data_IF_542797419668
#
_entry.id   IF_542797419668
#
_cell.length_a   1.000
_cell.length_b   1.000
_cell.length_c   1.000
_cell.angle_alpha   90.00
_cell.angle_beta   90.00
_cell.angle_gamma   90.00
#
_symmetry.space_group_name_H-M   'P 1'
#
loop_
_entity.id
_entity.type
_entity.pdbx_description
1 polymer ?
#
# COMPACT_ATOMS: atom_id res chain seq x y z
N UNK A 1 -15.16 -13.68 0.46
CA UNK A 1 -13.80 -13.51 -0.43
C UNK A 1 -12.57 -12.43 -0.35
N UNK A 2 -11.26 -12.85 0.40
CA UNK A 2 -10.57 -12.03 0.16
C UNK A 2 -9.84 -11.11 -0.86
N UNK A 3 -9.23 -10.15 -0.85
CA UNK A 3 -9.35 -9.22 -1.76
C UNK A 3 -8.37 -8.59 -1.15
N UNK A 4 -7.01 -7.85 -2.13
CA UNK A 4 -6.13 -6.62 -1.82
C UNK A 4 -6.66 -5.85 -2.18
N UNK A 5 -6.40 -4.59 -1.72
CA UNK A 5 -6.78 -3.67 -1.04
C UNK A 5 -6.36 -2.32 -1.13
N UNK A 6 -4.91 -1.81 -0.43
CA UNK A 6 -4.28 -1.16 -0.25
C UNK A 6 -2.95 -1.27 -0.30
N UNK A 7 -1.72 -0.06 -0.45
CA UNK A 7 -0.69 0.01 0.18
C UNK A 7 -1.01 1.00 1.22
N UNK A 8 -0.71 0.67 2.51
CA UNK A 8 -0.83 2.59 3.42
C UNK A 8 0.25 2.18 4.10
N UNK A 9 0.75 3.54 4.96
CA UNK A 9 1.66 3.74 6.23
C UNK A 9 0.52 3.86 6.91
N UNK A 10 0.21 3.09 8.03
CA UNK A 10 -0.34 3.29 9.43
C UNK A 10 0.69 4.10 10.78
N UNK A 11 0.37 5.08 10.95
CA UNK A 11 1.29 5.48 12.53
C UNK A 11 0.78 4.18 13.18
N UNK A 12 1.88 3.78 13.21
CA UNK A 12 1.92 2.69 14.56
C UNK A 12 1.43 2.70 16.31
N UNK A 13 1.02 2.76 17.04
CA UNK A 13 1.40 2.96 18.11
C UNK A 13 1.95 2.95 18.65
N UNK A 14 3.14 3.79 19.00
CA UNK A 14 4.44 4.44 19.14
C UNK A 14 5.24 4.84 18.19
N UNK A 15 4.59 5.53 16.92
CA UNK A 15 5.42 6.26 16.07
C UNK A 15 6.04 7.42 16.93
N UNK A 16 7.51 7.77 16.57
CA UNK A 16 8.15 8.92 16.87
C UNK A 16 7.49 10.41 16.68
N UNK A 17 6.32 10.27 16.19
CA UNK A 17 6.00 11.61 15.67
C UNK A 17 5.01 12.69 16.11
N UNK A 18 4.98 13.65 16.31
CA UNK A 18 4.03 14.23 17.37
C UNK A 18 2.44 14.15 17.44
N UNK A 19 2.47 12.88 17.39
CA UNK A 19 1.13 12.09 17.18
C UNK A 19 -0.23 13.11 16.58
N UNK A 20 0.32 13.96 15.01
CA UNK A 20 -0.73 14.71 14.22
C UNK A 20 -0.30 14.26 13.12
N UNK A 21 -1.55 13.55 12.14
CA UNK A 21 -1.45 13.10 10.96
C UNK A 21 -2.82 13.07 10.55
N UNK A 22 -2.98 13.18 8.70
CA UNK A 22 -4.27 13.09 7.97
C UNK A 22 -3.73 11.56 7.50
N UNK A 23 -4.93 11.08 6.74
CA UNK A 23 -4.55 10.08 5.80
C UNK A 23 -5.58 10.39 4.23
N UNK A 24 -5.11 10.00 3.19
CA UNK A 24 -5.78 10.05 1.93
C UNK A 24 -6.30 8.80 1.21
N UNK A 25 -6.79 8.80 0.52
CA UNK A 25 -7.02 7.80 -0.15
C UNK A 25 -7.45 7.71 -1.67
N UNK A 26 -6.64 7.46 -2.48
CA UNK A 26 -6.73 7.70 -4.06
C UNK A 26 -6.01 6.46 -4.37
N UNK A 27 -7.17 6.42 -5.90
CA UNK A 27 -7.32 5.25 -6.70
C UNK A 27 -7.89 5.57 -8.08
N UNK A 28 -8.32 4.78 -8.65
CA UNK A 28 -9.41 4.72 -10.04
C UNK A 28 -10.40 4.17 -10.05
N UNK A 29 -10.65 4.15 -8.77
CA UNK A 29 -12.33 3.57 -8.45
C UNK A 29 -12.59 3.23 -7.17
N UNK A 30 -13.90 3.23 -6.14
CA UNK A 30 -14.16 2.30 -5.37
C UNK A 30 -13.28 1.31 -4.66
N UNK A 31 -12.91 1.33 -3.20
CA UNK A 31 -12.30 0.19 -2.74
C UNK A 31 -12.66 -0.74 -2.76
N UNK A 32 -13.84 -0.77 -2.82
CA UNK A 32 -14.92 -2.29 -2.69
C UNK A 32 -14.32 -3.20 -4.17
N UNK A 33 -14.11 -2.37 -5.24
CA UNK A 33 -13.64 -3.21 -6.28
C UNK A 33 -11.91 -2.39 -6.84
N UNK A 34 -11.40 -1.55 -6.21
CA UNK A 34 -9.66 -1.24 -6.58
C UNK A 34 -9.21 -1.23 -5.71
N UNK A 35 -7.73 -1.57 -6.14
CA UNK A 35 -6.56 -1.26 -5.51
C UNK A 35 -6.37 0.15 -5.22
N UNK A 36 -6.44 0.70 -4.13
CA UNK A 36 -5.83 2.17 -3.65
C UNK A 36 -4.88 2.52 -3.06
N UNK A 37 -4.35 3.34 -3.13
CA UNK A 37 -3.00 3.89 -2.54
C UNK A 37 -3.58 4.62 -0.82
N UNK A 38 -3.13 4.53 0.07
CA UNK A 38 -3.69 4.98 1.33
C UNK A 38 -1.76 5.99 1.77
N UNK A 39 -2.56 7.51 1.51
CA UNK A 39 -1.37 8.39 1.82
C UNK A 39 -1.60 8.60 3.27
N UNK A 40 -0.16 8.47 3.64
CA UNK A 40 0.11 9.06 4.92
C UNK A 40 1.10 10.37 5.09
N UNK A 41 -0.03 11.25 5.62
CA UNK A 41 1.01 12.39 6.13
C UNK A 41 0.92 12.93 7.58
N UNK A 42 2.00 12.78 8.27
CA UNK A 42 2.70 12.99 9.15
C UNK A 42 3.04 14.42 9.62
N UNK A 43 2.47 15.26 10.45
CA UNK A 43 2.56 16.62 10.32
C UNK A 43 4.10 17.03 11.21
N UNK A 44 4.89 17.99 10.05
CA UNK A 44 6.27 18.24 10.68
C UNK A 44 7.33 17.68 10.29
N UNK A 45 6.36 16.67 9.28
CA UNK A 45 7.71 15.15 8.65
C UNK A 45 7.75 15.32 7.33
N UNK A 46 8.74 15.81 6.67
CA UNK A 46 9.15 15.80 5.64
C UNK A 46 9.76 15.42 4.12
N UNK A 47 10.48 14.06 5.36
CA UNK A 47 11.01 13.01 4.19
C UNK A 47 11.14 11.82 5.11
N UNK A 48 11.17 10.99 4.22
CA UNK A 48 11.36 9.42 4.37
C UNK A 48 12.13 8.84 4.14
N UNK A 49 13.11 8.74 4.66
CA UNK A 49 14.27 7.82 4.15
C UNK A 49 13.75 6.35 3.21
N UNK A 50 14.34 5.84 2.27
CA UNK A 50 13.26 5.12 1.35
C UNK A 50 14.61 3.74 1.81
N UNK A 51 13.96 2.40 1.31
CA UNK A 51 14.66 1.14 1.65
C UNK A 51 14.54 0.77 0.19
N UNK A 52 15.17 -0.33 0.38
CA UNK A 52 15.12 -1.54 -0.97
C UNK A 52 13.71 -2.55 -0.90
N UNK A 53 12.63 -2.67 -0.02
CA UNK A 53 11.41 -3.40 0.38
C UNK A 53 10.35 -2.75 -0.73
N UNK A 54 9.82 -1.82 -0.85
CA UNK A 54 9.19 -1.74 -1.71
C UNK A 54 9.78 -0.94 -3.44
N UNK A 55 9.55 -2.30 -4.66
CA UNK A 55 10.21 -1.77 -5.09
C UNK A 55 9.71 -1.39 -6.33
N UNK A 56 8.09 -1.39 -6.18
CA UNK A 56 7.29 -0.62 -7.24
C UNK A 56 5.77 -1.16 -7.11
N UNK A 57 5.19 -0.17 -8.31
CA UNK A 57 3.92 -0.48 -8.29
C UNK A 57 3.38 -0.29 -9.80
N UNK A 58 2.83 -1.60 -10.46
CA UNK A 58 2.61 -1.40 -12.07
C UNK A 58 1.66 -1.02 -12.40
N UNK A 59 1.33 -0.23 -13.52
CA UNK A 59 -0.43 0.27 -13.50
C UNK A 59 -0.36 0.58 -15.46
N UNK A 60 -1.45 0.24 -15.63
CA UNK A 60 -2.03 0.48 -17.14
C UNK A 60 -2.41 1.33 -17.19
N UNK A 61 -2.52 2.76 -18.12
CA UNK A 61 -2.31 4.20 -17.67
C UNK A 61 -1.27 4.72 -19.12
N UNK A 62 -1.61 4.41 -20.47
CA UNK A 62 -1.26 5.02 -21.61
C UNK A 62 -1.43 6.54 -21.57
N UNK A 63 -2.54 6.96 -21.07
CA UNK A 63 -3.14 8.74 -20.31
C UNK A 63 -1.94 9.30 -19.17
N UNK A 64 -1.75 8.46 -18.52
CA UNK A 64 -0.64 8.80 -17.54
C UNK A 64 0.89 9.58 -18.04
N UNK A 65 1.25 8.46 -18.60
CA UNK A 65 2.41 9.14 -19.53
C UNK A 65 2.34 10.24 -20.28
N UNK A 66 1.25 10.14 -21.22
CA UNK A 66 1.07 11.51 -22.19
C UNK A 66 1.01 12.49 -21.36
N UNK A 67 0.28 12.46 -20.13
CA UNK A 67 -0.42 13.89 -19.78
C UNK A 67 1.00 14.29 -18.50
N UNK A 68 2.34 13.81 -18.09
CA UNK A 68 3.20 13.57 -17.11
C UNK A 68 4.37 14.43 -18.13
N UNK A 69 4.53 14.02 -19.57
CA UNK A 69 5.24 14.80 -20.36
C UNK A 69 4.71 16.03 -21.15
N UNK A 70 3.40 16.16 -20.75
CA UNK A 70 2.78 17.49 -21.09
C UNK A 70 3.16 18.32 -20.20
N UNK A 71 2.88 18.50 -19.05
CA UNK A 71 3.26 18.85 -17.95
C UNK A 71 4.86 18.85 -17.73
N UNK A 72 5.56 18.30 -18.47
CA UNK A 72 7.58 18.33 -18.04
C UNK A 72 7.60 17.56 -16.43
N UNK A 73 7.01 16.68 -16.87
CA UNK A 73 7.04 15.50 -14.97
C UNK A 73 8.15 14.02 -15.57
N UNK A 74 8.98 14.01 -15.35
CA UNK A 74 10.15 13.12 -15.48
C UNK A 74 9.65 11.60 -15.70
N UNK A 75 9.75 11.31 -16.74
CA UNK A 75 9.35 9.84 -17.40
C UNK A 75 10.46 9.30 -18.16
N UNK A 76 10.79 8.34 -17.09
CA UNK A 76 12.09 7.11 -17.84
C UNK A 76 11.80 6.16 -18.55
N UNK A 77 11.91 5.82 -20.14
CA UNK A 77 11.23 5.18 -20.86
C UNK A 77 12.62 3.65 -20.35
N UNK A 78 11.62 2.43 -19.79
CA UNK A 78 12.60 1.28 -19.57
C UNK A 78 11.64 0.61 -20.29
N UNK A 79 11.83 -0.22 -21.72
CA UNK A 79 11.44 -1.79 -22.31
C UNK A 79 10.12 -1.01 -22.50
N UNK A 80 9.26 -1.72 -22.22
CA UNK A 80 7.60 -1.91 -22.15
C UNK A 80 6.65 -0.92 -21.20
N UNK A 81 7.59 -0.52 -20.30
CA UNK A 81 6.70 0.38 -19.22
C UNK A 81 7.66 1.51 -18.98
N UNK A 82 7.17 2.47 -18.47
CA UNK A 82 7.53 4.01 -17.93
C UNK A 82 7.51 4.06 -16.15
N UNK A 83 9.01 4.50 -16.09
CA UNK A 83 9.11 4.72 -14.66
C UNK A 83 8.78 6.02 -14.64
N UNK A 84 7.53 6.47 -13.59
CA UNK A 84 8.01 7.57 -12.51
C UNK A 84 8.00 7.34 -11.35
N UNK A 85 8.37 8.18 -10.79
CA UNK A 85 8.87 8.59 -9.79
C UNK A 85 8.03 9.15 -9.05
N UNK A 86 7.54 8.68 -7.73
CA UNK A 86 6.29 9.88 -6.65
C UNK A 86 6.99 10.56 -5.92
N UNK A 87 6.71 11.83 -5.57
CA UNK A 87 6.89 12.49 -3.90
C UNK A 87 8.13 11.40 -3.12
N UNK A 88 9.41 11.94 -2.60
CA UNK A 88 9.78 10.88 -1.91
C UNK A 88 10.54 9.69 -2.35
N UNK A 89 9.98 9.13 -3.81
CA UNK A 89 11.14 8.30 -4.60
C UNK A 89 10.33 6.80 -4.44
N UNK A 90 9.30 6.73 -4.57
CA UNK A 90 8.18 5.52 -4.96
C UNK A 90 8.13 5.49 -6.30
N UNK A 91 8.39 4.15 -6.93
CA UNK A 91 8.54 3.99 -8.19
C UNK A 91 7.21 3.49 -8.29
N UNK A 92 6.77 3.69 -9.65
CA UNK A 92 5.27 3.52 -10.53
C UNK A 92 5.75 3.32 -12.24
N UNK A 93 5.64 1.94 -11.96
CA UNK A 93 5.72 1.62 -13.64
C UNK A 93 4.68 1.26 -14.28
N UNK A 94 4.58 3.01 -15.32
CA UNK A 94 3.15 2.99 -15.85
C UNK A 94 3.61 2.46 -17.16
N UNK A 95 2.54 1.03 -17.81
CA UNK A 95 2.42 0.18 -18.34
C UNK A 95 1.73 0.92 -19.83
N UNK A 96 2.07 0.97 -21.08
CA UNK A 96 1.90 2.18 -22.57
C UNK A 96 0.51 0.72 -22.78
N UNK A 97 -0.55 1.07 -22.30
CA UNK A 97 -1.69 0.44 -22.54
C UNK A 97 -2.75 1.18 -22.21
N UNK A 98 -4.09 1.45 -22.61
CA UNK A 98 -4.94 1.72 -22.64
C UNK A 98 -5.43 1.32 -20.91
N UNK A 99 -6.04 2.04 -20.00
CA UNK A 99 -6.71 1.74 -19.12
C UNK A 99 -7.83 0.16 -19.05
N UNK A 100 -8.24 -0.50 -18.85
CA UNK A 100 -9.29 -1.33 -18.50
C UNK A 100 -10.69 -0.97 -18.34
N UNK A 101 -11.28 -1.19 -18.97
CA UNK A 101 -12.58 -0.76 -18.78
C UNK A 101 -13.66 -1.73 -17.67
N UNK A 102 -12.87 -2.73 -17.45
CA UNK A 102 -13.66 -3.78 -16.94
C UNK A 102 -12.91 -4.44 -15.52
N UNK A 103 -11.82 -4.25 -15.31
CA UNK A 103 -10.97 -4.25 -14.40
C UNK A 103 -10.20 -3.09 -13.67
N UNK A 104 -9.44 -2.90 -12.60
CA UNK A 104 -8.90 -2.24 -12.03
C UNK A 104 -7.50 -1.92 -12.85
N UNK A 105 -7.19 -0.96 -13.16
CA UNK A 105 -5.73 -0.45 -14.48
C UNK A 105 -4.62 -1.27 -13.28
N UNK A 106 -4.15 -0.57 -11.83
CA UNK A 106 -3.41 -1.38 -10.91
C UNK A 106 -3.38 -2.95 -11.10
N UNK A 107 -1.94 -3.38 -11.85
CA UNK A 107 -1.53 -4.54 -11.92
C UNK A 107 -1.29 -5.53 -10.97
N UNK A 108 0.12 -4.79 -10.39
CA UNK A 108 0.93 -5.79 -9.05
C UNK A 108 1.42 -4.27 -8.75
N UNK A 109 1.92 -5.24 -7.38
CA UNK A 109 2.61 -4.42 -6.12
C UNK A 109 3.87 -5.25 -6.05
N UNK A 110 5.19 -4.91 -6.01
CA UNK A 110 6.32 -5.45 -6.00
C UNK A 110 6.78 -5.35 -4.86
N UNK A 111 7.45 -6.18 -3.65
CA UNK A 111 8.10 -6.13 -2.70
C UNK A 111 9.30 -6.95 -3.09
N UNK A 112 10.50 -6.35 -2.17
CA UNK A 112 11.31 -7.12 -1.94
C UNK A 112 11.43 -8.35 -1.42
N UNK A 113 12.29 -9.76 -1.47
CA UNK A 113 12.59 -10.84 -0.34
C UNK A 113 13.73 -11.27 -0.57
N UNK A 114 14.02 -11.39 0.62
CA UNK A 114 15.53 -12.03 0.94
C UNK A 114 15.71 -13.38 0.46
N UNK A 115 14.58 -14.64 0.53
CA UNK A 115 13.93 -15.93 0.31
C UNK A 115 12.92 -16.13 -0.47
N UNK A 116 13.03 -15.95 -1.68
CA UNK A 116 11.81 -16.37 -2.48
C UNK A 116 10.90 -17.71 -2.16
N UNK A 117 11.46 -18.51 -1.88
CA UNK A 117 10.83 -19.82 -1.08
C UNK A 117 10.16 -19.85 0.23
N UNK A 118 10.93 -18.73 1.09
CA UNK A 118 10.13 -19.02 2.28
C UNK A 118 9.23 -17.65 2.06
N UNK A 119 9.37 -16.66 1.49
CA UNK A 119 8.03 -16.29 1.02
C UNK A 119 7.14 -16.73 0.45
N UNK A 120 7.37 -17.08 -0.30
CA UNK A 120 6.41 -17.93 -1.17
C UNK A 120 5.53 -18.67 -0.18
N UNK A 121 6.04 -20.08 0.44
CA UNK A 121 5.50 -20.58 1.64
C UNK A 121 4.41 -19.50 2.58
N UNK A 122 5.06 -18.50 2.74
CA UNK A 122 4.07 -17.67 3.85
C UNK A 122 3.34 -17.19 2.84
N UNK A 123 3.53 -16.49 1.95
CA UNK A 123 2.21 -15.94 1.61
C UNK A 123 1.40 -16.88 1.18
N UNK A 124 1.47 -17.85 -0.01
CA UNK A 124 0.27 -19.07 -0.09
C UNK A 124 -0.14 -19.65 0.93
N UNK A 125 1.15 -20.41 1.80
CA UNK A 125 0.25 -21.61 2.92
C UNK A 125 -0.30 -20.66 4.10
N UNK A 126 -0.12 -19.61 4.73
CA UNK A 126 -0.40 -18.91 5.58
C UNK A 126 -1.55 -17.76 5.00
N UNK A 127 -0.73 -16.68 4.66
CA UNK A 127 -1.71 -15.56 4.17
C UNK A 127 -2.73 -15.79 3.02
N UNK A 128 -3.02 -17.20 2.51
CA UNK A 128 -4.14 -17.80 1.51
C UNK A 128 -4.02 -17.18 0.20
N UNK A 129 -2.92 -16.74 -0.29
CA UNK A 129 -3.03 -16.25 -1.43
C UNK A 129 -2.71 -17.00 -2.51
N UNK A 130 -3.02 -17.71 -3.89
CA UNK A 130 -2.93 -18.93 -4.76
C UNK A 130 -1.42 -18.05 -5.86
N UNK A 131 -0.49 -18.44 -5.69
CA UNK A 131 0.99 -18.52 -6.42
C UNK A 131 0.22 -19.04 -7.69
N UNK A 132 0.39 -18.39 -9.01
CA UNK A 132 0.22 -17.66 -10.17
C UNK A 132 1.82 -18.28 -10.95
N UNK A 133 2.98 -17.83 -10.74
CA UNK A 133 3.91 -17.60 -11.21
C UNK A 133 4.86 -17.94 -10.43
N UNK A 134 6.00 -18.77 -10.68
CA UNK A 134 7.51 -18.85 -9.45
C UNK A 134 8.52 -18.97 -10.59
N UNK A 135 9.28 -18.04 -10.59
CA UNK A 135 10.72 -18.34 -11.35
C UNK A 135 11.67 -18.29 -9.96
N UNK A 136 12.83 -18.49 -10.51
CA UNK A 136 14.44 -18.16 -9.57
C UNK A 136 13.97 -17.43 -8.37
N UNK A 137 14.01 -15.81 -9.36
CA UNK A 137 14.07 -14.38 -8.90
C UNK A 137 12.80 -13.54 -8.46
N UNK A 138 11.60 -14.39 -8.80
CA UNK A 138 10.52 -13.65 -8.75
C UNK A 138 9.54 -14.98 -8.50
N UNK A 139 8.19 -14.34 -7.89
CA UNK A 139 7.00 -14.86 -7.64
C UNK A 139 5.96 -14.26 -7.70
N UNK A 140 4.82 -14.36 -8.40
CA UNK A 140 3.77 -13.87 -8.52
C UNK A 140 2.16 -14.42 -7.54
N UNK A 141 1.81 -13.91 -6.96
CA UNK A 141 0.64 -14.23 -5.99
C UNK A 141 -0.73 -13.33 -5.68
N UNK A 142 -1.47 -14.07 -5.55
CA UNK A 142 -2.95 -12.99 -5.11
C UNK A 142 -3.81 -14.05 -4.70
N UNK A 143 -5.11 -13.39 -4.51
CA UNK A 143 -6.55 -13.70 -4.19
C UNK A 143 -7.22 -14.14 -5.53
N UNK A 144 -7.35 -13.34 -6.54
CA UNK A 144 -8.27 -13.58 -7.67
C UNK A 144 -7.46 -13.03 -9.06
N UNK A 145 -8.31 -13.39 -9.85
CA UNK A 145 -7.88 -13.39 -11.67
C UNK A 145 -7.66 -11.88 -11.69
N UNK A 146 -8.70 -11.18 -11.31
CA UNK A 146 -8.86 -9.55 -11.78
C UNK A 146 -8.80 -8.89 -10.66
N UNK A 147 -7.97 -9.00 -9.63
CA UNK A 147 -7.13 -8.16 -8.52
C UNK A 147 -5.88 -8.02 -9.01
N UNK A 148 -5.31 -6.90 -8.32
CA UNK A 148 -4.27 -6.59 -8.29
C UNK A 148 -3.20 -7.42 -8.02
N UNK A 149 -1.93 -8.16 -8.60
CA UNK A 149 -1.06 -8.82 -8.02
C UNK A 149 -0.32 -8.79 -6.81
N UNK A 150 0.34 -9.53 -5.65
CA UNK A 150 1.36 -9.51 -4.93
C UNK A 150 2.31 -10.01 -5.87
N UNK A 151 3.78 -8.93 -6.00
CA UNK A 151 4.89 -10.04 -6.62
C UNK A 151 6.22 -9.94 -5.76
N UNK A 152 6.27 -10.92 -5.66
CA UNK A 152 7.68 -11.22 -4.67
C UNK A 152 8.70 -11.05 -5.73
N UNK A 153 9.98 -10.22 -5.02
CA UNK A 153 11.29 -10.16 -6.28
C UNK A 153 12.55 -10.04 -5.33
N UNK A 154 13.40 -11.09 -5.89
CA UNK A 154 14.28 -11.30 -5.00
C UNK A 154 15.45 -10.19 -4.72
N UNK A 155 15.93 -9.56 -3.82
CA UNK A 155 16.79 -8.13 -3.92
C UNK A 155 18.15 -8.79 -3.55
N UNK A 156 18.06 -10.09 -4.19
CA UNK A 156 19.98 -10.76 -3.60
C UNK A 156 20.25 -10.58 -2.40
N UNK A 157 19.71 -10.00 -1.14
CA UNK A 157 20.66 -9.87 0.23
C UNK A 157 19.50 -9.65 1.54
N UNK A 158 19.57 -9.14 2.42
CA UNK A 158 18.40 -8.55 2.87
C UNK A 158 17.11 -7.19 2.79
N UNK A 159 16.58 -7.29 3.12
CA UNK A 159 15.69 -6.48 2.70
C UNK A 159 15.64 -5.58 3.71
N UNK A 160 15.40 -4.21 3.46
CA UNK A 160 15.86 -3.09 4.16
C UNK A 160 14.77 -1.98 4.30
N UNK A 161 13.90 -1.73 5.05
CA UNK A 161 12.43 -1.10 5.21
C UNK A 161 12.99 0.21 5.53
N UNK A 162 13.86 0.90 6.45
CA UNK A 162 14.19 2.38 6.35
C UNK A 162 13.46 3.02 7.34
N UNK A 163 12.66 4.10 6.57
CA UNK A 163 11.98 4.84 7.33
C UNK A 163 10.67 4.89 6.30
N UNK A 164 10.50 4.76 5.06
CA UNK A 164 9.37 4.99 3.99
C UNK A 164 8.70 3.63 3.75
N UNK A 165 8.79 2.73 4.28
CA UNK A 165 8.39 1.39 4.73
C UNK A 165 6.99 1.72 4.61
N UNK A 166 5.70 0.61 3.78
CA UNK A 166 4.41 0.39 3.73
C UNK A 166 3.98 -0.14 4.33
N UNK A 167 2.82 -0.85 4.24
CA UNK A 167 2.11 -1.76 4.91
C UNK A 167 1.06 -2.32 3.55
N UNK A 168 0.99 -3.32 3.34
CA UNK A 168 0.18 -3.90 2.24
C UNK A 168 -1.40 -4.18 3.01
N UNK A 169 -2.43 -4.09 2.34
CA UNK A 169 -3.86 -4.80 3.23
C UNK A 169 -4.64 -5.26 2.33
N UNK A 170 -5.60 -6.04 3.48
CA UNK A 170 -6.37 -7.23 2.55
C UNK A 170 -7.69 -7.08 3.38
N UNK A 171 -8.82 -7.37 2.40
CA UNK A 171 -9.95 -7.63 3.11
C UNK A 171 -10.04 -9.15 3.23
N UNK A 172 -10.54 -9.25 4.84
CA UNK A 172 -11.27 -10.88 4.34
C UNK A 172 -12.48 -10.42 5.88
N UNK A 173 -13.29 -12.14 5.68
CA UNK A 173 -15.01 -11.67 6.45
C UNK A 173 -14.19 -11.57 7.88
N UNK A 174 -15.04 -10.84 8.08
CA UNK A 174 -14.72 -10.57 10.04
C UNK A 174 -14.53 -11.99 10.52
N UNK A 175 -15.45 -12.78 10.32
CA UNK A 175 -15.20 -14.06 11.42
C UNK A 175 -13.99 -15.05 11.51
N UNK A 176 -13.04 -14.45 10.01
CA UNK A 176 -12.20 -15.04 9.43
C UNK A 176 -10.49 -14.74 10.55
N UNK A 177 -10.85 -13.14 10.75
CA UNK A 177 -9.33 -12.93 10.98
C UNK A 177 -8.96 -13.10 12.30
N UNK A 178 -10.09 -13.80 13.49
CA UNK A 178 -9.23 -14.56 14.30
C UNK A 178 -8.48 -16.25 14.51
N UNK A 179 -9.12 -16.31 12.81
CA UNK A 179 -8.14 -17.98 12.39
C UNK A 179 -7.20 -17.71 11.53
N UNK A 180 -7.06 -16.21 11.31
CA UNK A 180 -5.85 -15.79 11.00
C UNK A 180 -4.91 -15.84 11.26
N UNK A 181 -5.14 -15.34 12.81
CA UNK A 181 -3.88 -14.72 14.25
C UNK A 181 -3.95 -16.63 14.53
N UNK A 182 -4.53 -17.34 14.80
CA UNK A 182 -4.00 -18.72 14.84
C UNK A 182 -3.74 -19.06 14.34
N UNK A 183 -3.54 -19.04 13.05
CA UNK A 183 -2.53 -20.00 12.24
C UNK A 183 -1.77 -19.38 12.02
N UNK A 184 -1.03 -17.81 12.35
CA UNK A 184 0.31 -17.18 12.40
C UNK A 184 0.98 -17.68 13.75
N UNK A 185 0.18 -17.77 15.13
CA UNK A 185 0.67 -18.14 16.14
C UNK A 185 1.15 -19.79 16.45
N UNK A 186 0.44 -20.42 15.05
CA UNK A 186 0.72 -21.96 15.58
C UNK A 186 1.91 -22.13 14.18
N UNK A 187 1.85 -21.16 13.28
CA UNK A 187 3.20 -21.23 12.49
C UNK A 187 4.71 -20.59 14.02
N UNK A 188 4.77 -19.81 14.47
CA UNK A 188 5.39 -19.08 15.01
C UNK A 188 6.15 -18.14 13.91
N UNK A 189 4.97 -17.23 13.34
CA UNK A 189 5.13 -16.35 12.49
C UNK A 189 4.75 -15.28 13.04
N UNK A 190 5.69 -13.65 12.95
CA UNK A 190 5.15 -12.41 13.79
C UNK A 190 4.12 -11.85 13.24
N UNK A 191 3.27 -11.72 14.60
CA UNK A 191 2.07 -10.98 14.87
C UNK A 191 2.50 -9.46 14.93
N UNK A 192 2.21 -8.29 14.45
CA UNK A 192 2.75 -7.19 14.57
C UNK A 192 1.09 -6.49 15.71
N UNK A 193 0.30 -6.39 15.36
CA UNK A 193 -1.01 -6.53 15.93
C UNK A 193 -1.89 -7.53 16.41
N UNK A 194 -1.98 -8.48 17.42
CA UNK A 194 -3.37 -9.07 17.75
C UNK A 194 -4.89 -8.72 16.93
N UNK A 195 -5.45 -9.79 17.32
CA UNK A 195 -7.31 -8.75 16.79
C UNK A 195 -7.96 -8.09 17.22
N UNK A 196 -7.87 -6.68 16.76
CA UNK A 196 -8.14 -5.76 17.43
C UNK A 196 -9.17 -4.64 17.14
N UNK A 197 -10.26 -4.12 17.12
CA UNK A 197 -11.33 -3.30 17.02
C UNK A 197 -10.43 -1.67 16.73
N UNK A 198 -10.51 -1.36 15.76
CA UNK A 198 -10.29 0.37 15.54
C UNK A 198 -11.06 1.70 15.28
N UNK A 199 -11.37 2.15 16.26
CA UNK A 199 -12.40 3.00 15.90
C UNK A 199 -11.66 4.03 14.44
N UNK A 200 -12.65 4.87 13.85
CA UNK A 200 -12.33 6.19 12.96
C UNK A 200 -13.62 6.80 13.26
N UNK A 201 -13.22 8.44 13.82
CA UNK A 201 -14.13 9.27 14.26
C UNK A 201 -15.81 9.16 13.22
N UNK A 202 -16.55 9.10 13.15
CA UNK A 202 -17.46 9.67 12.59
C UNK A 202 -18.23 8.14 11.64
N UNK A 203 -17.13 7.09 11.50
CA UNK A 203 -17.22 6.14 10.39
C UNK A 203 -17.15 4.69 11.35
N UNK A 204 -17.57 3.77 10.60
CA UNK A 204 -17.76 2.41 11.61
C UNK A 204 -16.42 1.38 11.83
N UNK A 205 -16.57 1.14 12.70
CA UNK A 205 -15.76 0.30 13.32
C UNK A 205 -15.08 -0.90 12.71
N UNK A 206 -13.71 -0.65 12.23
CA UNK A 206 -13.06 -2.00 11.66
C UNK A 206 -12.46 -3.07 12.76
N UNK A 207 -12.89 -4.15 12.80
CA UNK A 207 -11.38 -5.46 12.79
C UNK A 207 -10.53 -5.72 12.25
N UNK A 208 -9.15 -5.56 12.83
CA UNK A 208 -7.92 -5.84 11.94
C UNK A 208 -7.24 -6.93 12.46
N UNK A 209 -6.11 -7.77 11.67
CA UNK A 209 -4.84 -8.37 12.80
C UNK A 209 -3.90 -7.78 12.06
N UNK A 210 -2.29 -7.55 12.09
CA UNK A 210 -1.43 -6.80 11.80
C UNK A 210 -0.25 -7.33 11.76
N UNK A 211 0.26 -8.66 10.77
CA UNK A 211 1.31 -9.18 10.86
C UNK A 211 2.67 -8.73 10.09
N UNK A 212 3.80 -9.41 10.26
CA UNK A 212 5.03 -8.85 9.47
C UNK A 212 5.53 -10.39 8.63
N UNK A 213 5.69 -10.28 7.36
CA UNK A 213 6.09 -11.92 6.81
C UNK A 213 7.34 -11.87 7.27
N UNK A 214 8.15 -12.89 6.60
CA UNK A 214 9.59 -13.50 6.78
C UNK A 214 10.70 -12.50 6.55
N UNK A 215 10.44 -11.43 5.43
CA UNK A 215 11.01 -10.08 5.72
C UNK A 215 11.08 -9.18 6.08
N UNK A 216 9.80 -8.85 7.11
CA UNK A 216 9.05 -7.67 7.94
C UNK A 216 8.28 -6.82 7.28
N UNK A 217 7.63 -7.29 6.17
CA UNK A 217 6.60 -6.37 5.06
C UNK A 217 5.46 -6.77 5.96
N UNK A 218 4.80 -5.47 6.15
CA UNK A 218 3.53 -5.02 7.52
C UNK A 218 2.46 -5.65 6.48
N UNK A 219 1.37 -6.67 6.87
CA UNK A 219 0.27 -6.47 6.43
C UNK A 219 -0.76 -6.59 7.32
N UNK A 220 -2.09 -5.70 7.05
CA UNK A 220 -3.53 -5.99 7.58
C UNK A 220 -4.35 -6.75 6.65
N UNK A 221 -4.66 -7.35 7.72
CA UNK A 221 -6.08 -8.13 7.51
C UNK A 221 -6.88 -7.35 8.49
N UNK A 222 -8.08 -6.90 7.34
CA UNK A 222 -9.01 -5.71 7.97
C UNK A 222 -10.67 -6.82 7.73
N UNK A 223 -11.35 -6.89 8.51
CA UNK A 223 -13.11 -7.30 8.56
C UNK A 223 -13.43 -6.66 7.10
N UNK A 224 -14.33 -7.46 6.36
CA UNK A 224 -15.48 -6.82 5.21
C UNK A 224 -16.02 -5.87 5.35
N UNK A 225 -16.70 -6.77 6.58
CA UNK A 225 -18.21 -5.66 6.40
C UNK A 225 -18.00 -4.44 6.98
N UNK A 226 -17.12 -4.19 8.42
CA UNK A 226 -16.96 -2.79 8.46
C UNK A 226 -16.25 -2.28 7.77
N UNK A 227 -15.04 -2.62 6.97
CA UNK A 227 -14.37 -2.06 5.37
C UNK A 227 -14.84 -1.49 4.81
N UNK A 228 -16.33 -2.12 4.18
CA UNK A 228 -16.94 -1.70 3.19
C UNK A 228 -17.80 -0.21 4.19
N UNK A 229 -18.12 -0.26 5.20
CA UNK A 229 -18.78 0.95 5.46
C UNK A 229 -17.96 2.29 5.84
N UNK A 230 -16.50 1.68 5.95
CA UNK A 230 -15.45 3.11 6.61
C UNK A 230 -15.08 3.06 5.20
N UNK A 231 -15.13 2.92 3.83
CA UNK A 231 -14.19 3.05 2.70
C UNK A 231 -15.18 3.31 1.54
N UNK A 232 -16.54 3.89 1.97
CA UNK A 232 -17.33 4.49 1.33
C UNK A 232 -16.83 5.80 0.54
N UNK A 233 -16.81 6.01 -0.98
CA UNK A 233 -16.19 7.10 -1.58
C UNK A 233 -16.69 8.18 -0.90
N UNK A 234 -15.92 9.00 -0.78
CA UNK A 234 -16.93 10.81 -0.45
C UNK A 234 -17.16 11.41 -1.76
N UNK A 235 -18.23 11.85 -1.96
CA UNK A 235 -18.42 12.33 -3.22
C UNK A 235 -18.08 13.64 -3.59
N UNK A 236 -17.83 14.55 -2.56
CA UNK A 236 -16.88 15.51 -2.11
C UNK A 236 -15.42 15.58 -2.16
N UNK A 237 -14.73 14.45 -2.17
CA UNK A 237 -12.88 13.65 -1.96
C UNK A 237 -12.50 15.05 -2.96
N UNK A 238 -12.53 14.86 -3.88
CA UNK A 238 -11.89 15.72 -5.08
C UNK A 238 -12.10 17.54 -4.62
N UNK A 239 -13.44 17.89 -4.20
CA UNK A 239 -12.72 19.53 -4.73
C UNK A 239 -12.38 19.50 -3.11
N UNK A 240 -12.75 18.98 -1.98
CA UNK A 240 -12.47 19.19 -0.33
C UNK A 240 -10.84 18.88 -0.72
N UNK A 241 -10.45 18.04 -1.38
CA UNK A 241 -8.68 18.07 -1.42
C UNK A 241 -8.06 18.75 -2.00
N UNK A 242 -8.76 19.43 -3.59
CA UNK A 242 -8.43 20.24 -4.24
C UNK A 242 -8.18 21.84 -3.52
N UNK A 243 -9.63 22.32 -2.91
CA UNK A 243 -9.88 23.31 -2.26
C UNK A 243 -8.76 23.30 -0.41
N UNK A 244 -8.26 22.30 -0.09
CA UNK A 244 -7.59 22.09 0.82
C UNK A 244 -5.69 22.21 0.29
N UNK A 245 -5.68 22.27 -0.59
CA UNK A 245 -4.49 21.83 -1.55
C UNK A 245 -4.38 23.63 -1.53
N UNK A 246 -5.13 24.70 -2.18
CA UNK A 246 -5.06 25.88 -2.81
C UNK A 246 -5.32 26.94 -1.40
N UNK A 247 -5.82 26.04 -0.46
CA UNK A 247 -5.72 26.78 0.60
C UNK A 247 -4.42 26.43 2.39
N UNK A 248 -3.29 25.64 1.31
CA UNK A 248 -2.33 24.98 2.23
C UNK A 248 -1.36 26.23 2.23
N UNK A 249 -0.75 26.76 3.79
CA UNK A 249 0.35 27.35 3.69
C UNK A 249 1.31 26.51 5.01
N UNK A 250 1.07 25.42 5.34
CA UNK A 250 1.91 24.50 6.00
C UNK A 250 3.13 24.72 6.11
N UNK A 251 3.93 25.10 4.63
CA UNK A 251 5.39 25.31 4.42
C UNK A 251 5.12 27.05 5.39
N UNK A 252 4.70 27.43 5.03
CA UNK A 252 4.76 28.93 5.56
C UNK A 252 4.98 28.76 7.30
N UNK A 253 3.78 27.94 7.68
CA UNK A 253 3.93 27.79 9.15
C UNK A 253 4.71 27.14 9.78
N UNK A 254 5.25 25.75 9.31
CA UNK A 254 6.34 24.95 9.65
C UNK A 254 7.49 25.60 9.27
N UNK A 255 8.10 26.83 8.67
CA UNK A 255 9.38 28.14 8.67
C UNK A 255 8.97 28.75 9.42
N UNK A 256 8.13 29.12 10.14
CA UNK A 256 7.86 29.66 11.29
C UNK A 256 8.38 28.71 12.85
N UNK A 257 8.14 27.67 12.64
CA UNK A 257 8.65 27.14 13.95
C UNK A 257 9.69 26.32 14.03
N UNK A 258 10.81 26.67 12.90
CA UNK A 258 11.57 25.74 13.09
C UNK A 258 12.03 24.90 12.24
N UNK A 259 11.29 24.41 10.53
CA UNK A 259 11.43 23.78 10.03
C UNK A 259 10.41 22.43 10.13
N UNK A 260 10.42 21.52 9.24
CA UNK A 260 10.14 20.26 9.07
C UNK A 260 11.35 19.26 9.29
N UNK A 261 10.81 18.28 10.14
CA UNK A 261 11.96 16.86 10.58
C UNK A 261 12.14 16.50 9.06
N UNK A 262 13.69 15.21 8.97
CA UNK A 262 13.67 14.02 8.09
C UNK A 262 13.54 12.94 9.51
N UNK A 263 12.65 12.05 8.85
CA UNK A 263 12.80 11.04 9.43
C UNK A 263 12.99 9.77 9.02
#
# INVERSE_FOLDING_TARGET
>A
MRSLRKVARQHAMGSPYDGKWSKTMIGYGPEDNHFVCELTYNYGVSHYEQGNDFLGMYIECSEAIERAKKIGYPVKEEGEHCLLEAPGGYKFYIINKNMPNDRDPVQHIVLGSSDIERSVKYWRDLAGLTLYNRGETKATLGFAENQAKLVLQSTGGPVEHAKAFGRIAFAAPGADLPSIEKKMKEANEKILTPYVSLDTPGKATVQVVILADPDGHEICFVGTEGFRELSQIDPKGDVLLNEAMEKDKSDEWFSSKGGKASA
#
